data_IF_655616909857
#
_entry.id   IF_655616909857
#
_cell.length_a   1.000
_cell.length_b   1.000
_cell.length_c   1.000
_cell.angle_alpha   90.00
_cell.angle_beta   90.00
_cell.angle_gamma   90.00
#
_symmetry.space_group_name_H-M   'P 1'
#
loop_
_entity.id
_entity.type
_entity.pdbx_description
1 polymer ?
#
# COMPACT_ATOMS: atom_id res chain seq x y z
N UNK A 1 -28.63 -2.33 7.44
CA UNK A 1 -26.86 -2.35 6.90
C UNK A 1 -26.95 -0.57 6.34
N UNK A 2 -25.45 -0.49 6.81
CA UNK A 2 -25.24 1.24 6.21
C UNK A 2 -24.82 1.44 4.25
N UNK A 3 -26.05 1.96 3.74
CA UNK A 3 -26.23 1.79 2.28
C UNK A 3 -24.77 2.68 1.38
N UNK A 4 -23.77 3.09 2.91
CA UNK A 4 -22.52 3.71 2.28
C UNK A 4 -21.03 2.83 2.39
N UNK A 5 -21.60 1.40 2.32
CA UNK A 5 -20.47 0.76 3.35
C UNK A 5 -20.92 -0.76 2.14
N UNK A 6 -19.64 -0.87 1.70
CA UNK A 6 -19.72 -2.43 0.85
C UNK A 6 -18.53 -3.25 1.30
N UNK A 7 -18.99 -4.22 1.96
CA UNK A 7 -17.91 -5.34 2.28
C UNK A 7 -17.98 -6.31 0.64
N UNK A 8 -16.64 -6.45 0.09
CA UNK A 8 -15.95 -7.21 -0.86
C UNK A 8 -15.71 -8.54 -0.16
N UNK A 9 -16.27 -9.64 -0.75
CA UNK A 9 -16.31 -10.96 -0.45
C UNK A 9 -15.78 -11.77 -1.93
N UNK A 10 -14.72 -12.73 -1.69
CA UNK A 10 -14.01 -13.10 -2.83
C UNK A 10 -13.50 -12.00 -3.90
N UNK A 11 -13.36 -11.19 -3.74
CA UNK A 11 -13.16 -9.89 -4.54
C UNK A 11 -11.29 -9.77 -5.34
N UNK A 12 -10.73 -9.79 -6.30
CA UNK A 12 -9.35 -9.71 -5.81
C UNK A 12 -9.01 -7.94 -5.83
N UNK A 13 -8.70 -7.14 -4.62
CA UNK A 13 -8.48 -5.88 -4.26
C UNK A 13 -7.82 -5.52 -5.92
N UNK A 14 -6.25 -6.58 -6.56
CA UNK A 14 -5.67 -5.54 -7.18
C UNK A 14 -6.63 -5.62 -8.77
N UNK A 15 -7.81 -5.88 -8.86
CA UNK A 15 -8.64 -5.68 -10.00
C UNK A 15 -9.10 -3.94 -9.94
N UNK A 16 -9.48 -3.90 -8.94
CA UNK A 16 -10.22 -2.48 -8.60
C UNK A 16 -9.22 -1.49 -7.20
N UNK A 17 -7.92 -1.91 -7.05
CA UNK A 17 -7.27 -0.92 -6.82
C UNK A 17 -6.89 0.38 -7.06
N UNK A 18 -6.63 0.76 -7.84
CA UNK A 18 -7.08 2.50 -8.69
C UNK A 18 -8.13 2.83 -8.29
N UNK A 19 -9.24 2.61 -8.09
CA UNK A 19 -10.61 3.38 -8.52
C UNK A 19 -10.88 3.48 -6.46
N UNK A 20 -9.79 3.52 -5.63
CA UNK A 20 -10.09 3.77 -4.04
C UNK A 20 -9.36 5.04 -4.14
N UNK A 21 -10.13 5.92 -3.05
CA UNK A 21 -8.96 7.66 -3.07
C UNK A 21 -8.34 7.53 -1.72
N UNK A 22 -8.41 6.89 -1.09
CA UNK A 22 -7.67 7.03 0.11
C UNK A 22 -7.67 5.05 0.35
N UNK A 23 -6.36 4.82 0.73
CA UNK A 23 -6.47 3.72 1.50
C UNK A 23 -6.24 4.27 3.27
N UNK A 24 -7.00 3.17 4.04
CA UNK A 24 -6.92 3.07 5.44
C UNK A 24 -6.90 1.74 5.99
N UNK A 25 -5.15 1.49 6.76
CA UNK A 25 -5.09 0.42 7.13
C UNK A 25 -4.21 0.91 8.31
N UNK A 26 -3.95 -0.79 8.95
CA UNK A 26 -2.95 -0.83 10.12
C UNK A 26 -1.10 -1.02 9.87
N UNK A 27 -1.14 -2.79 9.82
CA UNK A 27 -0.03 -3.24 9.50
C UNK A 27 -0.12 -4.23 8.58
N UNK A 28 -1.19 -4.29 7.55
CA UNK A 28 -1.39 -4.59 6.33
C UNK A 28 -0.28 -4.16 4.95
N UNK A 29 0.66 -5.58 4.57
CA UNK A 29 1.50 -4.83 3.37
C UNK A 29 0.71 -4.42 2.33
N UNK A 30 -0.51 -4.08 1.92
CA UNK A 30 -1.11 -4.12 0.79
C UNK A 30 -0.74 -2.62 0.38
N UNK A 31 -0.34 -1.96 1.86
CA UNK A 31 -0.29 -0.43 1.55
C UNK A 31 1.20 -0.07 0.74
N UNK A 32 1.95 -0.64 0.51
CA UNK A 32 3.03 -0.83 -0.91
C UNK A 32 2.54 -1.08 -2.03
N UNK A 33 1.49 -2.10 -2.13
CA UNK A 33 1.18 -1.88 -3.36
C UNK A 33 0.27 -0.93 -3.67
N UNK A 34 -0.21 -0.47 -2.94
CA UNK A 34 -1.04 0.83 -2.94
C UNK A 34 -0.28 2.12 -3.26
N UNK A 35 0.86 2.24 -2.71
CA UNK A 35 1.79 3.27 -3.16
C UNK A 35 1.99 3.24 -4.62
N UNK A 36 2.25 2.43 -5.26
CA UNK A 36 1.97 2.53 -7.02
C UNK A 36 0.78 3.23 -7.72
N UNK A 37 0.05 3.59 -6.91
CA UNK A 37 -1.05 4.65 -6.95
C UNK A 37 -0.89 5.46 -6.64
N UNK A 38 0.20 6.16 -6.20
CA UNK A 38 0.51 7.91 -5.32
C UNK A 38 -0.99 7.97 -4.32
N UNK A 39 -1.46 7.27 -4.21
CA UNK A 39 -3.11 8.05 -3.53
C UNK A 39 -2.64 8.09 -1.95
N UNK A 40 -3.58 9.02 -0.95
CA UNK A 40 -3.25 8.81 0.39
C UNK A 40 -3.73 7.59 0.77
N UNK A 41 -2.71 7.58 2.01
CA UNK A 41 -2.38 6.44 3.12
C UNK A 41 -2.70 6.67 4.58
N UNK A 42 -3.75 6.54 5.80
CA UNK A 42 -3.98 6.26 6.64
C UNK A 42 -3.80 5.36 7.38
N UNK A 43 -2.66 5.62 8.66
CA UNK A 43 -2.28 4.55 9.26
C UNK A 43 -2.68 4.58 10.35
N UNK A 44 -3.74 3.55 10.78
CA UNK A 44 -4.67 2.95 12.55
C UNK A 44 -3.45 2.15 13.04
N UNK A 45 -3.00 3.24 14.17
CA UNK A 45 -2.15 2.40 14.85
C UNK A 45 -2.59 2.57 16.33
N UNK A 46 -3.28 1.69 16.21
CA UNK A 46 -4.58 1.99 18.24
C UNK A 46 -4.23 1.15 18.63
N UNK A 47 -3.66 -0.29 18.27
CA UNK A 47 -3.02 -1.23 19.38
C UNK A 47 -1.03 -1.39 19.20
N UNK A 48 -0.65 -0.35 18.31
CA UNK A 48 1.02 -0.87 18.41
C UNK A 48 1.57 -1.30 19.17
N UNK A 49 1.61 -0.62 20.59
CA UNK A 49 2.38 -1.13 21.65
C UNK A 49 1.97 -2.68 21.79
N UNK A 50 0.82 -3.50 21.39
CA UNK A 50 0.42 -4.84 21.76
C UNK A 50 0.96 -5.92 20.56
N UNK A 51 0.34 -4.68 19.14
CA UNK A 51 1.13 -5.50 18.05
C UNK A 51 2.29 -5.95 18.02
N UNK A 52 3.38 -4.55 18.36
CA UNK A 52 4.78 -5.13 18.33
C UNK A 52 5.12 -5.91 19.49
N UNK A 53 4.52 -6.15 20.21
CA UNK A 53 4.96 -6.96 21.71
C UNK A 53 5.00 -8.19 21.49
N UNK A 54 3.63 -8.69 20.47
CA UNK A 54 3.11 -10.36 20.32
C UNK A 54 3.44 -10.67 18.84
N UNK A 55 4.26 -9.85 17.94
CA UNK A 55 4.68 -10.29 16.54
C UNK A 55 5.82 -10.15 16.52
N UNK A 56 6.34 -10.82 15.23
CA UNK A 56 7.86 -10.80 14.45
C UNK A 56 7.88 -9.25 14.62
N UNK A 57 9.69 -8.74 15.30
CA UNK A 57 10.34 -7.51 14.75
C UNK A 57 9.43 -7.39 13.20
N UNK A 58 9.37 -6.09 13.16
CA UNK A 58 9.44 -5.29 11.51
C UNK A 58 10.52 -5.87 10.98
N UNK A 59 10.72 -5.68 10.04
CA UNK A 59 11.77 -6.06 9.03
C UNK A 59 12.60 -4.16 9.00
N UNK A 60 11.25 -3.42 9.39
CA UNK A 60 11.66 -1.77 9.35
C UNK A 60 11.54 -1.05 10.26
N UNK A 61 12.07 0.21 10.86
CA UNK A 61 11.10 1.06 11.64
C UNK A 61 9.89 1.35 11.36
N UNK A 62 8.85 1.43 11.99
CA UNK A 62 7.64 1.17 11.50
C UNK A 62 7.19 2.86 10.78
N UNK A 63 7.51 3.84 11.57
CA UNK A 63 7.49 5.24 10.99
C UNK A 63 8.17 5.68 10.14
N UNK A 64 9.48 4.79 9.66
CA UNK A 64 9.97 5.22 8.50
C UNK A 64 9.71 4.81 7.08
N UNK A 65 9.28 4.07 7.53
CA UNK A 65 7.75 3.11 5.54
C UNK A 65 6.61 2.97 5.88
N UNK A 66 5.76 4.07 6.56
CA UNK A 66 4.44 4.42 6.68
C UNK A 66 4.94 5.76 6.27
N UNK A 67 4.12 6.31 4.99
CA UNK A 67 3.99 7.64 4.54
C UNK A 67 2.51 8.24 4.49
N UNK A 68 1.96 8.21 5.72
CA UNK A 68 0.65 8.89 5.87
C UNK A 68 0.49 9.01 7.52
N UNK A 69 -0.61 9.36 7.94
CA UNK A 69 -1.12 9.59 8.96
C UNK A 69 -0.67 8.55 9.77
N UNK A 70 -0.89 8.78 11.32
CA UNK A 70 -0.63 7.42 12.23
C UNK A 70 -1.61 8.01 13.39
N UNK A 71 -2.93 6.99 13.01
CA UNK A 71 -3.94 7.94 13.92
C UNK A 71 -4.34 6.61 14.90
N UNK A 72 -4.60 7.14 16.20
CA UNK A 72 -4.59 6.18 17.35
C UNK A 72 -6.18 6.06 18.35
N UNK A 73 -7.20 6.82 17.00
CA UNK A 73 -8.38 6.62 17.16
C UNK A 73 -9.41 6.53 15.84
N UNK A 74 -9.89 5.88 15.95
CA UNK A 74 -11.25 6.74 14.78
C UNK A 74 -11.71 8.18 14.53
N UNK A 75 -11.43 9.49 15.93
CA UNK A 75 -11.60 10.08 15.51
C UNK A 75 -10.68 11.21 15.05
N UNK A 76 -9.43 10.87 14.85
CA UNK A 76 -8.25 11.07 14.34
C UNK A 76 -7.92 10.75 13.04
N UNK A 77 -8.30 9.38 12.78
CA UNK A 77 -8.40 8.76 10.97
C UNK A 77 -10.00 9.35 10.68
N UNK A 78 -10.84 9.84 11.07
CA UNK A 78 -11.93 10.70 10.25
C UNK A 78 -11.55 12.02 10.15
N UNK A 79 -10.73 12.77 10.90
CA UNK A 79 -10.25 14.05 10.65
C UNK A 79 -9.03 14.20 9.82
N UNK A 80 -8.06 12.94 9.58
CA UNK A 80 -7.00 12.70 9.13
C UNK A 80 -7.67 12.52 7.18
N UNK A 81 -8.74 11.99 7.35
CA UNK A 81 -9.30 11.26 5.71
C UNK A 81 -10.15 12.74 5.68
N UNK A 82 -10.64 13.78 6.27
CA UNK A 82 -11.55 14.67 5.80
C UNK A 82 -10.33 15.78 5.26
N UNK A 83 -9.73 15.78 6.19
CA UNK A 83 -8.50 17.12 6.49
C UNK A 83 -7.59 16.49 4.63
N UNK A 84 -7.48 15.47 3.94
CA UNK A 84 -7.16 14.75 3.11
C UNK A 84 -7.61 15.18 2.09
N UNK A 85 -9.45 15.00 1.88
CA UNK A 85 -10.27 14.73 1.03
C UNK A 85 -10.68 16.41 0.34
N UNK A 86 -9.87 17.46 1.73
CA UNK A 86 -10.16 19.27 1.59
C UNK A 86 -8.67 18.90 0.86
N UNK A 87 -7.76 18.73 0.30
CA UNK A 87 -6.84 18.96 -0.11
C UNK A 87 -5.45 18.89 0.58
N UNK A 88 -5.33 18.58 1.72
CA UNK A 88 -4.53 18.90 2.89
C UNK A 88 -3.72 17.67 2.53
N UNK A 89 -2.64 17.41 2.41
CA UNK A 89 -2.15 16.05 2.01
C UNK A 89 -0.49 16.17 1.97
N UNK A 90 -0.47 16.29 3.57
CA UNK A 90 1.02 16.62 3.63
C UNK A 90 2.11 15.38 3.43
N UNK A 91 1.87 14.04 3.12
CA UNK A 91 2.66 12.84 3.17
C UNK A 91 3.06 11.99 1.60
N UNK A 92 2.49 13.35 0.61
CA UNK A 92 2.42 13.13 -0.73
C UNK A 92 4.06 12.73 -1.29
N UNK A 93 5.07 13.89 -0.63
CA UNK A 93 6.35 13.87 -0.87
C UNK A 93 7.08 12.16 -0.16
N UNK A 94 6.90 12.23 0.78
CA UNK A 94 7.33 10.98 1.61
C UNK A 94 6.58 9.25 0.90
N UNK A 95 5.52 9.46 0.26
CA UNK A 95 4.90 8.53 -0.32
C UNK A 95 5.85 8.59 -1.77
N UNK A 96 6.01 9.04 -2.66
CA UNK A 96 6.93 8.99 -3.49
C UNK A 96 8.38 8.81 -2.99
N UNK A 97 8.99 9.29 -2.05
CA UNK A 97 10.30 8.96 -1.25
C UNK A 97 10.07 6.81 -1.03
N UNK A 98 9.15 7.10 -0.27
CA UNK A 98 8.90 5.33 -0.32
C UNK A 98 8.68 4.64 -1.45
N UNK A 99 7.91 5.04 -2.28
CA UNK A 99 7.82 4.61 -3.27
C UNK A 99 9.01 3.89 -4.08
N UNK A 100 10.18 5.33 -4.63
CA UNK A 100 11.11 4.90 -5.02
C UNK A 100 12.15 4.04 -4.33
N UNK A 101 11.96 3.73 -2.99
CA UNK A 101 13.03 3.09 -2.31
C UNK A 101 12.91 1.87 -2.36
N UNK A 102 11.29 1.51 -2.44
CA UNK A 102 10.83 -0.05 -2.59
C UNK A 102 10.98 -0.97 -4.25
N UNK A 103 10.40 0.32 -4.99
CA UNK A 103 9.65 0.05 -6.83
C UNK A 103 10.84 0.67 -7.27
N UNK A 104 12.14 -0.33 -7.82
CA UNK A 104 13.01 0.33 -8.53
C UNK A 104 12.42 0.76 -10.31
N UNK A 105 11.41 -0.12 -10.22
CA UNK A 105 10.40 -0.28 -11.87
C UNK A 105 9.14 -0.15 -11.97
N UNK A 106 8.80 1.00 -12.72
CA UNK A 106 7.04 1.46 -12.40
C UNK A 106 6.47 1.12 -14.15
N UNK A 107 7.30 0.38 -14.95
CA UNK A 107 6.53 0.51 -16.11
C UNK A 107 5.60 -0.86 -16.62
N UNK A 108 5.12 -1.24 -15.38
CA UNK A 108 4.59 -2.42 -15.71
C UNK A 108 4.97 -3.67 -16.64
N UNK A 109 6.39 -3.78 -16.49
CA UNK A 109 7.36 -5.06 -17.08
C UNK A 109 7.83 -6.01 -15.77
N UNK A 110 7.38 -5.99 -15.14
CA UNK A 110 8.16 -6.57 -14.01
C UNK A 110 7.96 -8.40 -14.54
N UNK A 111 7.14 -8.71 -14.74
CA UNK A 111 6.49 -10.27 -15.18
C UNK A 111 7.38 -10.59 -16.91
N UNK A 112 7.85 -9.23 -17.19
CA UNK A 112 8.44 -9.82 -18.59
C UNK A 112 9.73 -9.64 -18.22
N UNK A 113 10.33 -8.64 -17.38
CA UNK A 113 12.14 -9.09 -17.09
C UNK A 113 12.42 -10.06 -16.08
N UNK A 114 11.55 -11.15 -15.57
CA UNK A 114 11.27 -11.86 -14.70
C UNK A 114 11.45 -12.96 -15.38
N UNK A 115 10.02 -13.08 -16.42
CA UNK A 115 10.42 -14.31 -17.70
C UNK A 115 11.42 -14.27 -18.92
N UNK A 116 12.18 -13.16 -19.14
CA UNK A 116 13.40 -13.24 -19.26
C UNK A 116 14.72 -13.40 -18.56
N UNK A 117 14.87 -13.34 -17.45
CA UNK A 117 15.89 -13.87 -16.36
C UNK A 117 15.93 -15.61 -16.37
N UNK A 118 14.78 -15.75 -16.23
CA UNK A 118 14.41 -17.40 -16.02
C UNK A 118 14.43 -18.04 -17.67
N UNK A 119 14.02 -17.76 -18.32
CA UNK A 119 14.46 -18.17 -20.00
C UNK A 119 16.04 -18.05 -20.11
N UNK A 120 16.89 -17.25 -19.53
CA UNK A 120 17.99 -17.00 -20.06
C UNK A 120 18.39 -18.56 -19.22
N UNK A 121 18.25 -18.26 -17.82
CA UNK A 121 18.82 -19.43 -17.11
C UNK A 121 18.56 -20.83 -17.54
N UNK A 122 17.54 -21.57 -18.41
CA UNK A 122 17.42 -22.64 -18.59
C UNK A 122 17.17 -22.97 -20.08
N UNK A 123 17.29 -22.16 -20.88
CA UNK A 123 17.63 -22.31 -22.13
C UNK A 123 15.74 -22.31 -23.04
N UNK A 124 14.77 -21.64 -22.15
CA UNK A 124 13.36 -21.96 -22.70
C UNK A 124 13.37 -20.64 -23.32
N UNK A 125 13.09 -21.27 -24.61
CA UNK A 125 12.24 -19.71 -26.06
C UNK A 125 10.99 -19.23 -26.06
N UNK A 126 10.69 -18.22 -25.57
CA UNK A 126 8.78 -17.77 -25.89
C UNK A 126 8.71 -18.68 -26.93
N UNK A 127 7.49 -19.57 -26.97
CA UNK A 127 6.51 -19.87 -27.57
C UNK A 127 6.29 -18.70 -28.34
N UNK A 128 6.04 -18.16 -29.25
CA UNK A 128 5.36 -17.33 -30.29
C UNK A 128 4.20 -17.83 -30.45
N UNK A 129 3.19 -17.21 -29.57
CA UNK A 129 1.73 -17.07 -30.21
C UNK A 129 1.12 -15.90 -31.11
#
# INVERSE_FOLDING_TARGET
MFDNIKILLNVDIYDSICDYDILITDFSSIYFDFLLTGKPIIFTVFDKDEYLKNERELYYEYNEITPGPKTKNWEETIKSAVSILAGNDEYKQQREKIKNRFFKYNDGRNSERVFKEISALTGTKKKNK
#
